data_IF_765328156653
#
_entry.id   IF_765328156653
#
_cell.length_a   1.000
_cell.length_b   1.000
_cell.length_c   1.000
_cell.angle_alpha   90.00
_cell.angle_beta   90.00
_cell.angle_gamma   90.00
#
_symmetry.space_group_name_H-M   'P 1'
#
loop_
_entity.id
_entity.type
_entity.pdbx_description
1 polymer ?
#
# COMPACT_ATOMS: atom_id res chain seq x y z
N UNK A 1 -24.06 0.72 1.05
CA UNK A 1 -23.18 -0.24 1.72
C UNK A 1 -22.09 -0.07 0.14
N UNK A 2 -21.60 1.44 0.14
CA UNK A 2 -20.82 0.84 -1.45
C UNK A 2 -18.93 1.81 -1.21
N UNK A 3 -19.40 3.28 -0.32
CA UNK A 3 -18.46 4.29 -0.19
C UNK A 3 -17.01 2.97 0.17
N UNK A 4 -16.69 1.89 1.19
CA UNK A 4 -16.01 1.00 1.85
C UNK A 4 -14.84 0.35 0.66
N UNK A 5 -15.62 -0.48 -0.37
CA UNK A 5 -15.17 -0.95 -0.91
C UNK A 5 -13.99 -0.66 -2.17
N UNK A 6 -14.95 0.89 -2.36
CA UNK A 6 -14.18 1.15 -3.93
C UNK A 6 -13.41 2.06 -3.42
N UNK A 7 -12.62 2.56 -1.45
CA UNK A 7 -11.52 3.46 -0.99
C UNK A 7 -10.46 2.43 -1.09
N UNK A 8 -10.91 1.28 -0.59
CA UNK A 8 -9.57 -0.78 -0.70
C UNK A 8 -9.16 -0.25 -1.53
N UNK A 9 -9.89 -0.55 -2.97
CA UNK A 9 -9.59 -0.57 -4.14
C UNK A 9 -8.63 0.73 -4.74
N UNK A 10 -9.27 1.92 -4.43
CA UNK A 10 -8.48 2.78 -5.11
C UNK A 10 -6.88 3.12 -4.50
N UNK A 11 -7.00 2.42 -2.74
CA UNK A 11 -5.53 2.57 -2.08
C UNK A 11 -4.76 1.30 -2.95
N UNK A 12 -5.01 0.29 -3.52
CA UNK A 12 -4.46 -0.53 -3.92
C UNK A 12 -3.93 0.13 -5.16
N UNK A 13 -5.14 0.22 -6.00
CA UNK A 13 -4.05 0.68 -7.43
C UNK A 13 -3.33 2.01 -7.31
N UNK A 14 -3.35 3.09 -6.35
CA UNK A 14 -1.95 3.86 -6.03
C UNK A 14 -0.85 3.25 -5.53
N UNK A 15 -1.31 2.29 -4.94
CA UNK A 15 -0.06 1.49 -4.25
C UNK A 15 0.80 0.82 -5.63
N UNK A 16 0.14 0.54 -6.31
CA UNK A 16 0.39 -0.27 -7.42
C UNK A 16 0.76 0.58 -8.77
N UNK A 17 0.36 1.26 -8.85
CA UNK A 17 1.12 2.85 -9.81
C UNK A 17 2.23 3.54 -9.62
N UNK A 18 2.64 3.45 -8.09
CA UNK A 18 3.93 3.49 -7.26
C UNK A 18 5.15 2.87 -7.81
N UNK A 19 4.37 1.13 -7.40
CA UNK A 19 5.56 0.50 -7.47
C UNK A 19 5.88 0.33 -9.27
N UNK A 20 4.38 0.77 -10.52
CA UNK A 20 4.90 0.69 -11.57
C UNK A 20 6.09 1.51 -11.89
N UNK A 21 6.39 2.47 -10.90
CA UNK A 21 7.32 3.68 -11.44
C UNK A 21 8.58 3.51 -10.64
N UNK A 22 8.85 2.51 -10.01
CA UNK A 22 9.65 1.76 -8.79
C UNK A 22 9.51 2.40 -7.65
N UNK A 23 8.56 2.95 -7.19
CA UNK A 23 8.53 3.60 -6.18
C UNK A 23 7.45 3.07 -4.72
N UNK A 24 8.28 2.97 -4.04
CA UNK A 24 7.22 2.74 -2.33
C UNK A 24 6.47 3.26 -1.90
N UNK A 25 5.63 3.03 -1.36
CA UNK A 25 4.17 3.51 -0.37
C UNK A 25 4.52 3.77 1.10
N UNK A 26 4.33 4.77 2.13
CA UNK A 26 4.14 4.81 2.80
C UNK A 26 2.65 5.07 3.61
N UNK A 27 2.42 4.94 4.83
CA UNK A 27 1.31 5.37 5.54
C UNK A 27 0.82 6.67 5.29
N UNK A 28 1.63 7.51 5.80
CA UNK A 28 2.08 8.84 5.18
C UNK A 28 1.33 9.33 4.50
N UNK A 29 1.59 8.83 3.20
CA UNK A 29 1.77 9.02 1.39
C UNK A 29 -0.23 8.33 1.02
N UNK A 30 -0.34 7.58 1.91
CA UNK A 30 -1.73 7.47 1.52
C UNK A 30 -2.65 8.54 2.53
N UNK A 31 -2.69 8.69 3.90
CA UNK A 31 -2.70 9.32 4.68
C UNK A 31 -3.79 10.97 4.42
N UNK A 32 -2.08 11.34 3.36
CA UNK A 32 -2.25 12.38 2.87
C UNK A 32 -3.12 12.80 1.42
N UNK A 33 -3.00 11.64 0.74
CA UNK A 33 -3.99 12.03 -0.36
C UNK A 33 -4.78 11.02 -0.28
N UNK A 34 -5.60 10.47 0.53
CA UNK A 34 -7.05 10.07 0.99
C UNK A 34 -7.75 10.96 1.70
N UNK A 35 -7.14 11.06 3.35
CA UNK A 35 -7.57 12.07 4.14
C UNK A 35 -8.54 10.97 4.92
N UNK A 36 -7.58 9.72 5.24
CA UNK A 36 -8.00 8.64 6.19
C UNK A 36 -6.53 9.00 7.24
N UNK A 37 -7.34 8.50 8.33
CA UNK A 37 -6.53 8.06 9.93
C UNK A 37 -5.65 7.40 9.16
N UNK A 38 -3.74 7.28 9.39
CA UNK A 38 -3.51 6.63 9.90
C UNK A 38 -3.03 5.07 10.30
N UNK A 39 -3.72 5.08 11.36
CA UNK A 39 -4.67 3.86 12.06
C UNK A 39 -5.41 2.89 11.13
N UNK A 40 -6.09 3.83 10.36
CA UNK A 40 -7.01 2.98 9.30
C UNK A 40 -6.76 2.71 8.57
N UNK A 41 -5.24 3.52 7.55
CA UNK A 41 -4.62 3.09 6.71
C UNK A 41 -3.57 1.79 7.19
N UNK A 42 -3.11 1.66 8.08
CA UNK A 42 -2.45 0.69 8.91
C UNK A 42 -3.56 -0.67 8.76
N UNK A 43 -4.44 -0.63 9.24
CA UNK A 43 -5.28 -2.01 9.28
C UNK A 43 -5.43 -2.05 7.62
N UNK A 44 -5.99 -0.99 7.19
CA UNK A 44 -5.73 -1.53 5.37
C UNK A 44 -5.07 -2.36 4.46
N UNK A 45 -3.72 -1.90 5.00
CA UNK A 45 -2.40 -2.67 4.40
C UNK A 45 -1.96 -3.74 4.58
N UNK A 46 -2.00 -3.91 6.30
CA UNK A 46 -2.05 -5.58 6.90
C UNK A 46 -3.01 -6.19 6.45
N UNK A 47 -4.52 -5.84 6.48
CA UNK A 47 -5.38 -6.75 5.74
C UNK A 47 -4.47 -6.85 3.79
N UNK A 48 -4.13 -6.17 3.40
CA UNK A 48 -3.26 -6.53 1.78
C UNK A 48 -2.43 -7.66 1.74
N UNK A 49 -1.44 -7.19 2.70
CA UNK A 49 -0.19 -7.82 3.39
C UNK A 49 -0.29 -9.51 3.74
N UNK A 50 -1.68 -9.50 4.25
CA UNK A 50 -2.44 -11.18 4.76
C UNK A 50 -2.63 -11.87 3.48
N UNK A 51 -3.27 -11.06 2.58
CA UNK A 51 -4.01 -11.02 1.66
C UNK A 51 -3.21 -11.12 0.35
N UNK A 52 -1.48 -11.50 0.61
CA UNK A 52 -0.28 -11.11 -0.22
C UNK A 52 -0.85 -10.25 -1.89
N UNK A 53 -1.11 -8.90 -1.18
CA UNK A 53 -1.25 -8.07 -2.73
C UNK A 53 -0.37 -7.46 -2.20
N UNK A 54 -0.15 -7.01 -1.39
CA UNK A 54 1.51 -6.38 -0.76
C UNK A 54 1.83 -6.88 -0.31
N UNK A 55 3.42 -6.28 -0.02
CA UNK A 55 5.32 -6.60 0.75
C UNK A 55 4.91 -5.47 1.57
N UNK A 56 5.17 -5.61 2.91
CA UNK A 56 5.76 -4.80 3.73
C UNK A 56 7.00 -4.94 3.56
N UNK A 57 8.43 -3.56 3.85
CA UNK A 57 9.76 -3.46 3.49
C UNK A 57 9.92 -2.41 4.81
N UNK A 58 10.66 -2.63 5.59
CA UNK A 58 11.34 -1.44 6.20
C UNK A 58 12.46 -0.42 5.60
N UNK A 59 12.55 0.59 5.84
CA UNK A 59 13.25 1.39 4.85
C UNK A 59 14.30 2.46 6.24
N UNK A 60 15.54 1.67 6.09
CA UNK A 60 16.41 2.26 6.91
C UNK A 60 16.67 3.44 7.29
N UNK A 61 16.92 4.35 6.13
CA UNK A 61 17.44 5.61 5.85
C UNK A 61 15.93 6.43 6.79
N UNK A 62 14.65 6.32 6.14
CA UNK A 62 13.53 7.00 7.01
C UNK A 62 13.35 6.43 8.22
N UNK A 63 13.68 5.39 8.39
CA UNK A 63 12.79 4.36 9.73
C UNK A 63 11.76 4.58 9.71
N UNK A 64 10.90 3.81 8.33
CA UNK A 64 9.77 3.79 8.33
C UNK A 64 9.37 2.40 8.01
N UNK A 65 7.71 1.85 8.05
CA UNK A 65 7.64 1.08 6.77
C UNK A 65 7.24 1.40 5.68
N UNK A 66 7.31 0.74 4.95
CA UNK A 66 6.98 0.98 2.75
C UNK A 66 6.47 -0.45 2.76
N UNK A 67 5.52 0.33 1.49
CA UNK A 67 4.95 -0.51 0.77
C UNK A 67 5.00 -0.86 -0.91
N UNK A 68 5.00 -1.81 -1.63
CA UNK A 68 5.00 -2.36 -2.21
C UNK A 68 4.30 -3.45 -3.00
N UNK A 69 3.75 -3.36 -4.25
CA UNK A 69 3.15 -4.55 -5.01
C UNK A 69 4.11 -5.91 -5.16
N UNK A 70 3.52 -7.01 -4.74
CA UNK A 70 4.24 -8.35 -5.10
C UNK A 70 4.42 -8.43 -6.52
N UNK A 71 5.52 -8.20 -6.98
CA UNK A 71 5.97 -8.43 -8.61
C UNK A 71 6.59 -10.06 -7.96
N UNK A 72 5.30 -10.99 -8.55
CA UNK A 72 5.52 -12.16 -8.89
C UNK A 72 6.22 -11.90 -10.37
N UNK A 73 8.03 -11.99 -9.95
CA UNK A 73 8.47 -12.75 -11.35
C UNK A 73 8.22 -13.60 -11.65
N UNK A 74 7.55 -13.83 -12.52
CA UNK A 74 6.67 -14.48 -13.38
C UNK A 74 8.56 -14.59 -14.59
N UNK A 75 9.21 -14.68 -14.46
CA UNK A 75 10.49 -15.46 -15.56
C UNK A 75 10.09 -16.44 -15.93
N UNK A 76 9.28 -15.95 -17.02
CA UNK A 76 9.45 -16.54 -18.24
C UNK A 76 11.17 -17.77 -19.19
#
# INVERSE_FOLDING_TARGET
MTETTDIKETIFDFIKNRAEINETTAIRHIHRRFGISEEEVEKILDEFVIKKKIKKIYDEEYQENRFTVETSNQSF
#
